data_IF_025015300919
#
_entry.id   IF_025015300919
#
_cell.length_a   1.000
_cell.length_b   1.000
_cell.length_c   1.000
_cell.angle_alpha   90.00
_cell.angle_beta   90.00
_cell.angle_gamma   90.00
#
_symmetry.space_group_name_H-M   'P 1'
#
loop_
_entity.id
_entity.type
_entity.pdbx_description
1 polymer ?
#
# COMPACT_ATOMS: atom_id res chain seq x y z
N UNK A 1 -83.49 -16.35 4.79
CA UNK A 1 -82.37 -15.77 4.09
C UNK A 1 -81.45 -14.51 4.51
N UNK A 2 -81.15 -14.36 5.67
CA UNK A 2 -80.73 -13.06 6.40
C UNK A 2 -79.14 -13.30 6.88
N UNK A 3 -78.49 -14.55 6.99
CA UNK A 3 -77.61 -14.29 7.78
C UNK A 3 -76.40 -14.33 6.85
N UNK A 4 -76.11 -14.21 5.30
CA UNK A 4 -74.75 -14.13 4.70
C UNK A 4 -74.15 -12.98 4.14
N UNK A 5 -75.06 -11.38 4.69
CA UNK A 5 -74.25 -10.26 4.51
C UNK A 5 -73.17 -9.91 5.69
N UNK A 6 -73.93 -9.83 6.74
CA UNK A 6 -73.24 -9.63 7.90
C UNK A 6 -71.85 -10.21 8.30
N UNK A 7 -71.44 -11.70 7.59
CA UNK A 7 -70.08 -11.92 7.88
C UNK A 7 -68.96 -11.49 6.75
N UNK A 8 -69.35 -11.04 5.51
CA UNK A 8 -68.61 -10.58 4.50
C UNK A 8 -67.88 -9.18 5.32
N UNK A 9 -68.52 -8.60 5.44
CA UNK A 9 -67.28 -7.01 6.40
C UNK A 9 -66.70 -7.96 7.58
N UNK A 10 -67.06 -8.35 8.42
CA UNK A 10 -65.85 -9.04 8.95
C UNK A 10 -65.04 -9.70 9.14
N UNK A 11 -64.90 -10.77 7.94
CA UNK A 11 -63.64 -11.52 7.19
C UNK A 11 -62.77 -10.70 6.64
N UNK A 12 -63.46 -9.61 6.23
CA UNK A 12 -62.72 -8.43 5.45
C UNK A 12 -62.24 -7.47 5.94
N UNK A 13 -62.40 -7.41 6.98
CA UNK A 13 -62.17 -6.43 8.22
C UNK A 13 -60.69 -6.74 8.69
N UNK A 14 -60.90 -8.45 9.07
CA UNK A 14 -59.91 -9.15 9.50
C UNK A 14 -58.76 -9.91 8.71
N UNK A 15 -59.22 -9.98 7.45
CA UNK A 15 -58.07 -9.94 6.46
C UNK A 15 -57.45 -8.52 6.20
N UNK A 16 -57.86 -7.54 6.19
CA UNK A 16 -57.40 -5.99 6.49
C UNK A 16 -56.86 -6.13 7.62
N UNK A 17 -56.63 -6.48 8.56
CA UNK A 17 -55.92 -6.59 9.82
C UNK A 17 -55.14 -7.54 9.84
N UNK A 18 -54.98 -8.66 8.94
CA UNK A 18 -53.78 -9.57 8.83
C UNK A 18 -52.78 -8.87 7.82
N UNK A 19 -53.39 -7.85 6.83
CA UNK A 19 -52.37 -6.75 5.41
C UNK A 19 -51.69 -6.01 6.29
N UNK A 20 -52.12 -5.33 7.34
CA UNK A 20 -51.84 -4.13 8.21
C UNK A 20 -50.54 -4.86 8.65
N UNK A 21 -50.82 -6.05 9.38
CA UNK A 21 -49.45 -6.57 10.68
C UNK A 21 -48.48 -6.99 9.70
N UNK A 22 -48.78 -6.99 8.05
CA UNK A 22 -47.58 -7.22 7.47
C UNK A 22 -46.75 -6.29 7.18
N UNK A 23 -46.30 -4.47 7.54
CA UNK A 23 -45.58 -4.09 7.37
C UNK A 23 -45.21 -3.63 8.80
N UNK A 24 -44.47 -4.15 9.89
CA UNK A 24 -44.02 -3.87 10.22
C UNK A 24 -42.76 -4.24 10.52
N UNK A 25 -42.07 -2.93 10.48
CA UNK A 25 -40.88 -2.89 10.58
C UNK A 25 -39.62 -4.11 10.97
N UNK A 26 -39.37 -5.04 9.90
CA UNK A 26 -38.16 -5.44 10.08
C UNK A 26 -36.94 -5.01 9.98
N UNK A 27 -37.01 -3.43 10.29
CA UNK A 27 -35.39 -3.29 10.59
C UNK A 27 -35.04 -2.92 12.28
N UNK A 28 -34.01 -3.70 12.39
CA UNK A 28 -33.07 -3.32 13.39
C UNK A 28 -33.63 -4.04 14.84
N UNK A 29 -33.87 -5.58 14.51
CA UNK A 29 -33.19 -6.71 15.51
C UNK A 29 -32.05 -6.08 15.86
N UNK A 30 -31.16 -5.61 16.90
CA UNK A 30 -29.95 -5.43 17.48
C UNK A 30 -29.48 -7.02 17.22
N UNK A 31 -28.27 -6.83 16.56
CA UNK A 31 -27.31 -7.73 16.01
C UNK A 31 -27.13 -7.87 17.36
N UNK A 32 -26.41 -9.58 17.90
CA UNK A 32 -25.73 -9.50 18.91
C UNK A 32 -24.55 -8.76 19.31
N UNK A 33 -23.71 -8.60 20.06
CA UNK A 33 -22.26 -8.32 20.38
C UNK A 33 -21.34 -8.89 19.89
N UNK A 34 -20.22 -8.18 18.68
CA UNK A 34 -19.80 -9.11 18.18
C UNK A 34 -18.95 -10.19 18.91
N UNK A 35 -18.53 -9.54 20.16
CA UNK A 35 -17.52 -10.53 21.60
C UNK A 35 -18.18 -12.20 21.44
N UNK A 36 -20.03 -12.00 21.01
CA UNK A 36 -20.66 -13.31 21.21
C UNK A 36 -20.71 -14.01 19.63
N UNK A 37 -20.30 -13.52 18.77
CA UNK A 37 -20.50 -14.19 17.71
C UNK A 37 -18.90 -15.65 17.46
N UNK A 38 -18.97 -16.29 17.18
CA UNK A 38 -18.37 -17.37 17.29
C UNK A 38 -17.44 -17.36 16.55
N UNK A 39 -17.27 -16.73 15.41
CA UNK A 39 -16.07 -16.48 14.66
C UNK A 39 -15.36 -15.40 15.34
N UNK A 40 -15.83 -14.66 16.01
CA UNK A 40 -14.82 -13.70 16.85
C UNK A 40 -14.27 -14.23 18.14
N UNK A 41 -14.79 -15.25 18.66
CA UNK A 41 -13.88 -16.17 19.92
C UNK A 41 -12.95 -16.94 18.80
N UNK A 42 -13.26 -17.77 17.92
CA UNK A 42 -11.96 -18.15 17.34
C UNK A 42 -10.96 -17.43 16.78
N UNK A 43 -11.09 -16.34 16.05
CA UNK A 43 -10.09 -15.30 15.84
C UNK A 43 -9.54 -14.66 17.47
N UNK A 44 -10.23 -15.11 18.45
CA UNK A 44 -9.44 -14.53 19.55
C UNK A 44 -8.27 -15.58 19.82
N UNK A 45 -9.10 -17.03 19.73
CA UNK A 45 -8.90 -17.92 20.43
C UNK A 45 -7.10 -18.35 19.14
N UNK A 46 -7.28 -18.31 17.98
CA UNK A 46 -6.42 -18.57 17.03
C UNK A 46 -4.75 -17.28 17.53
N UNK A 47 -5.62 -15.93 17.48
CA UNK A 47 -4.18 -15.13 18.21
C UNK A 47 -3.78 -15.30 19.18
N UNK A 48 -4.23 -16.16 20.53
CA UNK A 48 -3.28 -17.12 21.62
C UNK A 48 -2.32 -18.17 21.06
N UNK A 49 -2.84 -18.75 19.98
CA UNK A 49 -2.37 -19.45 19.44
C UNK A 49 -1.13 -19.28 18.33
N UNK A 50 -0.96 -17.70 18.71
CA UNK A 50 0.33 -17.34 17.53
C UNK A 50 -0.36 -17.29 15.95
N UNK A 51 -1.49 -18.42 15.77
CA UNK A 51 -1.77 -17.75 14.18
C UNK A 51 -2.49 -16.81 13.50
N UNK A 52 -1.98 -15.72 13.40
CA UNK A 52 -2.07 -14.50 13.00
C UNK A 52 -2.51 -14.37 11.96
N UNK A 53 -2.55 -15.08 10.79
CA UNK A 53 -3.17 -15.14 9.61
C UNK A 53 -4.53 -15.58 9.82
N UNK A 54 -4.91 -16.81 10.33
CA UNK A 54 -6.01 -17.07 10.27
C UNK A 54 -6.86 -16.78 11.18
N UNK A 55 -6.38 -15.91 12.49
CA UNK A 55 -7.08 -14.76 13.37
C UNK A 55 -7.12 -13.85 12.61
N UNK A 56 -6.55 -13.46 11.39
CA UNK A 56 -7.38 -11.95 10.70
C UNK A 56 -8.19 -12.23 10.01
N UNK A 57 -8.23 -13.62 9.25
CA UNK A 57 -9.34 -14.23 8.43
C UNK A 57 -10.80 -14.29 9.31
N UNK A 58 -10.57 -14.98 10.22
CA UNK A 58 -11.84 -14.93 11.64
C UNK A 58 -12.36 -13.73 11.14
N UNK A 59 -11.64 -12.82 11.91
CA UNK A 59 -12.01 -11.25 11.86
C UNK A 59 -12.63 -10.66 10.92
N UNK A 60 -11.92 -11.18 9.29
CA UNK A 60 -12.63 -10.38 8.66
C UNK A 60 -13.81 -10.55 8.03
N UNK A 61 -13.84 -12.53 8.43
CA UNK A 61 -15.57 -12.68 8.40
C UNK A 61 -16.37 -12.32 8.91
N UNK A 62 -15.93 -12.07 9.91
CA UNK A 62 -16.90 -11.27 11.08
C UNK A 62 -17.50 -10.14 10.30
N UNK A 63 -16.75 -9.03 10.13
CA UNK A 63 -17.17 -7.66 9.34
C UNK A 63 -17.31 -8.45 8.09
N UNK A 64 -17.26 -9.19 7.26
CA UNK A 64 -18.10 -9.39 6.30
C UNK A 64 -19.81 -10.43 6.30
N UNK A 65 -19.42 -10.70 7.37
CA UNK A 65 -21.33 -10.84 7.59
C UNK A 65 -22.14 -9.63 7.61
N UNK A 66 -21.27 -8.80 8.82
CA UNK A 66 -22.22 -7.28 9.37
C UNK A 66 -22.17 -6.49 8.59
N UNK A 67 -21.21 -6.61 7.34
CA UNK A 67 -21.52 -5.66 6.10
C UNK A 67 -21.22 -4.49 5.94
N UNK A 68 -22.72 -3.63 6.57
CA UNK A 68 -22.36 -2.31 7.04
C UNK A 68 -22.53 -1.82 7.91
N UNK A 69 -22.85 -3.48 8.93
CA UNK A 69 -23.62 -2.84 10.39
C UNK A 69 -21.58 -2.88 11.09
N UNK A 70 -21.97 -1.35 11.91
CA UNK A 70 -20.57 -1.08 12.35
C UNK A 70 -19.98 -2.60 13.43
N UNK A 71 -18.52 -2.90 13.04
CA UNK A 71 -18.01 -3.96 13.70
C UNK A 71 -16.89 -3.39 14.38
N UNK A 72 -16.51 -2.75 14.85
CA UNK A 72 -15.58 -2.24 15.87
C UNK A 72 -14.48 -2.83 16.47
N UNK A 73 -14.89 -4.02 17.22
CA UNK A 73 -13.93 -4.89 17.66
C UNK A 73 -13.15 -5.18 17.04
N UNK A 74 -14.12 -6.16 15.70
CA UNK A 74 -13.45 -6.77 14.77
C UNK A 74 -12.30 -6.25 13.94
N UNK A 75 -12.60 -4.72 13.80
CA UNK A 75 -11.85 -4.08 12.74
C UNK A 75 -10.32 -3.03 13.87
N UNK A 76 -10.44 -3.70 15.38
CA UNK A 76 -9.41 -3.11 15.75
C UNK A 76 -8.11 -4.03 16.21
N UNK A 77 -8.95 -5.49 16.08
CA UNK A 77 -8.21 -6.75 16.66
C UNK A 77 -7.39 -7.20 14.50
N UNK A 78 -8.29 -6.94 14.19
CA UNK A 78 -7.84 -7.06 12.29
C UNK A 78 -6.25 -5.99 12.35
N UNK A 79 -7.06 -4.70 12.78
CA UNK A 79 -6.02 -3.39 11.94
C UNK A 79 -4.23 -3.51 13.01
N UNK A 80 -4.60 -4.20 14.11
CA UNK A 80 -3.39 -5.14 15.14
C UNK A 80 -2.49 -5.87 14.41
N UNK A 81 -3.12 -7.00 13.95
CA UNK A 81 -2.68 -7.57 13.05
C UNK A 81 -2.16 -7.23 11.56
N UNK A 82 -2.97 -6.61 11.11
CA UNK A 82 -2.06 -5.51 10.00
C UNK A 82 -1.20 -5.17 9.80
N UNK A 83 -0.72 -4.63 11.38
CA UNK A 83 -0.05 -3.58 11.95
C UNK A 83 1.62 -4.30 12.08
N UNK A 84 1.54 -5.47 13.30
CA UNK A 84 1.85 -5.70 13.78
C UNK A 84 2.30 -7.41 12.82
N UNK A 85 1.71 -8.14 12.32
CA UNK A 85 2.29 -9.25 11.81
C UNK A 85 2.60 -9.34 9.88
N UNK A 86 1.39 -8.83 9.50
CA UNK A 86 1.22 -8.50 8.37
C UNK A 86 2.28 -7.29 7.89
N UNK A 87 2.67 -6.35 7.92
CA UNK A 87 3.74 -5.24 8.15
C UNK A 87 2.50 -4.11 7.00
N UNK A 88 1.41 -4.41 6.86
CA UNK A 88 0.48 -3.60 6.14
C UNK A 88 0.04 -2.31 6.61
N UNK A 89 1.11 -1.14 6.77
CA UNK A 89 0.34 -0.03 7.83
C UNK A 89 -1.16 0.62 6.73
N UNK A 90 -1.10 0.38 5.62
CA UNK A 90 -2.45 0.88 5.07
C UNK A 90 -3.48 -0.02 5.09
N UNK A 91 -3.79 -1.26 5.29
CA UNK A 91 -4.56 -1.84 5.72
C UNK A 91 -5.05 -1.62 7.42
N UNK A 92 -3.79 -1.44 8.05
CA UNK A 92 -4.09 -1.06 9.70
C UNK A 92 -4.61 0.36 9.66
N UNK A 93 -4.38 1.35 8.71
CA UNK A 93 -4.97 2.35 9.09
C UNK A 93 -6.39 2.82 8.87
N UNK A 94 -6.57 2.00 7.18
CA UNK A 94 -8.13 1.74 7.39
C UNK A 94 -9.08 1.28 8.53
N UNK A 95 -8.89 -0.19 8.75
CA UNK A 95 -9.51 -0.75 9.98
C UNK A 95 -9.31 0.40 11.22
N UNK A 96 -8.50 0.99 11.73
CA UNK A 96 -8.66 1.85 12.89
C UNK A 96 -9.31 2.69 12.45
N UNK A 97 -9.90 3.73 11.30
CA UNK A 97 -10.44 4.57 10.68
C UNK A 97 -11.99 3.90 10.97
N UNK A 98 -12.06 2.71 10.29
CA UNK A 98 -13.43 2.10 11.14
C UNK A 98 -13.47 2.18 12.47
N UNK A 99 -12.96 1.45 13.05
CA UNK A 99 -13.76 1.63 14.61
C UNK A 99 -13.66 3.00 15.14
N UNK A 100 -12.86 4.15 14.81
CA UNK A 100 -13.12 5.60 15.01
C UNK A 100 -14.68 5.81 14.49
N UNK A 101 -14.87 5.85 13.66
CA UNK A 101 -15.95 5.83 12.83
C UNK A 101 -16.98 5.45 14.10
N UNK A 102 -16.82 4.31 14.32
CA UNK A 102 -18.10 3.42 15.05
C UNK A 102 -18.01 3.78 16.55
N UNK A 103 -16.77 4.46 17.11
CA UNK A 103 -16.26 4.62 18.70
C UNK A 103 -16.15 5.74 18.94
N UNK A 104 -16.54 6.95 18.34
CA UNK A 104 -15.45 8.43 18.55
C UNK A 104 -15.19 8.84 20.16
N UNK A 105 -15.87 8.46 20.92
CA UNK A 105 -15.93 8.75 22.47
C UNK A 105 -15.36 7.67 23.44
N UNK A 106 -14.90 6.08 22.95
CA UNK A 106 -14.45 5.02 23.66
C UNK A 106 -13.35 5.83 24.65
N UNK A 107 -12.69 4.85 25.60
CA UNK A 107 -11.81 5.23 26.21
C UNK A 107 -10.91 4.59 25.64
N UNK A 108 -11.20 3.56 24.59
CA UNK A 108 -9.52 3.02 23.84
C UNK A 108 -9.30 4.46 22.60
N UNK A 109 -10.00 5.42 22.13
CA UNK A 109 -9.79 6.10 20.65
C UNK A 109 -8.59 6.54 21.10
N UNK A 110 -8.21 7.62 21.86
CA UNK A 110 -6.76 7.74 22.09
C UNK A 110 -5.89 6.63 21.79
N UNK A 111 -5.41 5.44 22.35
CA UNK A 111 -4.63 4.43 21.63
C UNK A 111 -5.15 4.08 20.29
N UNK A 112 -5.82 3.91 19.83
CA UNK A 112 -6.57 3.83 18.33
C UNK A 112 -5.89 4.96 17.20
N UNK A 113 -6.26 6.24 18.16
CA UNK A 113 -5.80 7.16 17.16
C UNK A 113 -3.94 6.77 17.31
N UNK A 114 -3.37 7.08 18.17
CA UNK A 114 -1.82 6.50 18.00
C UNK A 114 -1.43 5.51 17.52
N UNK A 115 -2.39 4.61 17.25
CA UNK A 115 -1.97 3.28 16.15
C UNK A 115 -2.22 4.28 14.39
N UNK A 116 -3.08 4.60 14.25
CA UNK A 116 -2.83 5.42 12.86
C UNK A 116 -1.87 5.81 12.92
N UNK A 117 -1.44 7.03 13.87
CA UNK A 117 -0.06 7.81 13.34
C UNK A 117 1.00 6.72 13.75
N UNK A 118 1.19 5.80 14.50
CA UNK A 118 1.87 4.74 14.24
C UNK A 118 2.06 4.61 13.05
N UNK A 119 1.15 3.69 12.23
CA UNK A 119 1.05 2.89 11.18
C UNK A 119 0.97 4.30 9.85
N UNK A 120 0.90 5.33 9.73
CA UNK A 120 0.81 6.29 9.00
C UNK A 120 2.62 6.75 8.53
N UNK A 121 3.66 6.89 10.20
CA UNK A 121 4.87 6.79 9.94
C UNK A 121 5.54 5.32 9.42
N UNK A 122 4.91 4.30 10.02
CA UNK A 122 5.29 3.26 9.43
C UNK A 122 5.78 3.56 8.07
N UNK A 123 4.48 3.58 7.11
CA UNK A 123 4.21 3.56 5.63
C UNK A 123 5.06 5.01 5.11
N UNK A 124 5.49 5.96 6.29
CA UNK A 124 6.30 6.66 5.55
C UNK A 124 7.70 6.18 5.61
N UNK A 125 8.00 5.26 6.05
CA UNK A 125 9.67 4.94 6.44
C UNK A 125 9.60 4.11 5.23
N UNK A 126 8.59 3.74 4.44
CA UNK A 126 8.82 2.91 3.12
C UNK A 126 8.77 3.58 1.69
N UNK A 127 8.44 4.72 1.83
CA UNK A 127 8.74 5.74 0.84
C UNK A 127 10.08 6.43 0.81
N UNK A 128 10.35 6.51 -0.42
CA UNK A 128 11.84 7.01 -0.78
C UNK A 128 11.60 8.82 -0.71
N UNK A 129 12.72 9.55 0.42
CA UNK A 129 12.82 10.60 0.63
C UNK A 129 11.89 11.18 1.82
N UNK A 130 11.20 9.95 2.47
CA UNK A 130 10.54 10.29 3.94
C UNK A 130 9.49 11.07 3.76
N UNK A 131 8.39 11.83 3.23
CA UNK A 131 7.97 12.63 3.28
C UNK A 131 7.02 12.25 3.98
N UNK A 132 6.63 11.62 5.37
CA UNK A 132 5.69 12.27 6.56
C UNK A 132 6.30 12.36 7.44
N UNK A 133 8.22 12.62 7.40
CA UNK A 133 8.58 12.32 8.68
C UNK A 133 8.07 14.79 8.88
N UNK A 134 8.30 14.73 10.75
CA UNK A 134 8.17 15.95 11.15
C UNK A 134 8.80 17.44 10.55
N UNK A 135 7.86 18.01 9.97
CA UNK A 135 8.03 19.27 9.34
C UNK A 135 9.49 19.88 9.29
N UNK A 136 9.85 19.93 10.86
CA UNK A 136 10.84 20.30 11.45
C UNK A 136 12.16 19.92 10.79
N UNK A 137 12.26 18.66 10.75
CA UNK A 137 13.46 17.84 10.77
C UNK A 137 13.86 18.19 8.71
N UNK A 138 12.51 18.43 7.90
CA UNK A 138 12.65 18.90 6.69
C UNK A 138 13.37 19.68 6.62
N UNK A 139 12.79 21.13 6.80
CA UNK A 139 13.64 22.21 7.21
C UNK A 139 14.58 22.58 7.39
N UNK A 140 15.33 21.42 8.41
CA UNK A 140 16.83 21.19 8.87
C UNK A 140 17.70 20.35 7.86
N UNK A 141 16.99 19.84 6.98
CA UNK A 141 17.55 19.04 6.00
C UNK A 141 17.51 19.82 5.13
N UNK A 142 16.71 20.31 4.49
CA UNK A 142 16.37 20.72 3.04
C UNK A 142 17.77 22.44 2.95
N UNK A 143 17.86 23.23 4.42
CA UNK A 143 18.68 24.10 4.79
C UNK A 143 20.29 23.56 4.35
N UNK A 144 20.21 22.50 5.05
CA UNK A 144 21.88 21.89 5.29
C UNK A 144 21.94 21.56 3.99
N UNK A 145 20.88 20.79 2.77
CA UNK A 145 21.30 20.55 1.29
C UNK A 145 21.64 21.76 0.62
N UNK A 146 21.10 22.79 0.87
CA UNK A 146 21.50 24.54 0.07
C UNK A 146 22.79 25.11 0.66
N UNK A 147 23.08 24.37 1.51
CA UNK A 147 24.66 25.00 2.56
C UNK A 147 25.23 24.50 1.77
N UNK A 148 25.80 22.90 1.15
CA UNK A 148 26.43 21.80 0.84
C UNK A 148 26.39 22.38 -0.40
N UNK A 149 25.27 22.90 -1.22
CA UNK A 149 25.36 22.95 -2.73
C UNK A 149 26.06 24.19 -2.88
N UNK A 150 25.84 24.91 -2.41
CA UNK A 150 26.38 26.56 -2.28
C UNK A 150 27.90 26.38 -1.81
N UNK A 151 28.53 25.29 -0.94
CA UNK A 151 30.02 25.30 -0.87
C UNK A 151 30.08 24.45 -1.94
N UNK A 152 29.50 23.55 -2.67
CA UNK A 152 29.84 22.89 -3.67
C UNK A 152 29.86 23.64 -5.06
N UNK A 153 29.36 24.23 -5.16
CA UNK A 153 29.41 25.74 -6.01
C UNK A 153 30.89 26.56 -6.17
N UNK A 154 30.98 27.00 -5.13
CA UNK A 154 32.00 27.58 -4.58
C UNK A 154 32.93 27.11 -4.84
N UNK A 155 33.82 25.66 -4.06
CA UNK A 155 34.31 25.39 -4.72
C UNK A 155 34.75 24.47 -5.61
N UNK A 156 33.58 24.35 -6.60
CA UNK A 156 33.83 24.27 -8.16
C UNK A 156 34.23 25.65 -9.12
N UNK A 157 34.06 26.40 -8.77
CA UNK A 157 34.58 27.91 -9.10
C UNK A 157 36.18 27.92 -8.54
N UNK A 158 36.20 28.03 -7.65
CA UNK A 158 37.45 27.84 -7.06
C UNK A 158 38.58 27.18 -7.67
N UNK A 159 38.55 25.90 -7.60
CA UNK A 159 38.90 24.43 -8.95
C UNK A 159 39.02 25.15 -9.98
N UNK A 160 37.65 25.84 -10.72
CA UNK A 160 37.87 26.11 -12.28
C UNK A 160 38.56 27.19 -12.29
N UNK A 161 38.81 28.42 -11.24
CA UNK A 161 40.11 29.51 -11.08
C UNK A 161 41.41 28.23 -11.38
N UNK A 162 41.59 27.93 -10.22
CA UNK A 162 42.90 27.48 -10.25
C UNK A 162 43.50 26.44 -11.49
N UNK A 163 42.22 25.98 -12.01
CA UNK A 163 42.96 25.00 -13.54
C UNK A 163 42.39 25.48 -14.76
N UNK A 164 41.93 26.98 -14.26
CA UNK A 164 42.13 27.60 -15.14
C UNK A 164 43.13 28.68 -15.66
N UNK A 165 44.49 28.94 -15.13
CA UNK A 165 45.62 29.41 -15.59
C UNK A 165 45.21 31.06 -15.53
N UNK A 166 45.55 31.72 -14.70
CA UNK A 166 45.93 32.98 -14.40
C UNK A 166 46.14 33.97 -13.09
N UNK A 167 46.67 34.75 -13.15
CA UNK A 167 47.80 35.19 -12.00
C UNK A 167 46.63 35.78 -10.60
N UNK A 168 47.26 35.40 -9.42
CA UNK A 168 46.40 36.12 -8.16
C UNK A 168 47.16 37.48 -8.32
N UNK A 169 46.23 38.23 -7.54
CA UNK A 169 46.66 39.59 -6.91
C UNK A 169 46.19 38.61 -5.49
N UNK A 170 46.95 38.15 -4.48
CA UNK A 170 46.39 37.82 -3.13
C UNK A 170 46.84 39.10 -2.60
N UNK A 171 45.62 39.19 -1.85
CA UNK A 171 45.23 40.25 -1.11
C UNK A 171 44.05 40.11 -0.16
N UNK A 172 43.95 38.81 0.46
CA UNK A 172 43.43 38.51 1.93
C UNK A 172 44.20 38.30 2.96
N UNK A 173 44.25 38.94 3.90
CA UNK A 173 44.82 39.13 5.42
C UNK A 173 44.38 37.34 5.94
N UNK A 174 45.28 36.63 6.43
CA UNK A 174 45.31 35.49 6.96
C UNK A 174 43.63 35.80 7.83
N UNK A 175 42.85 35.04 7.85
CA UNK A 175 42.19 35.14 9.08
C UNK A 175 42.44 33.80 10.40
N UNK A 176 43.26 34.64 10.81
CA UNK A 176 43.83 33.66 12.05
C UNK A 176 42.49 32.97 12.83
N UNK A 177 42.79 31.67 12.80
CA UNK A 177 42.03 30.71 13.13
C UNK A 177 42.37 30.49 14.23
N UNK A 178 41.90 30.98 15.40
CA UNK A 178 42.00 31.00 16.95
C UNK A 178 41.43 29.86 17.07
N UNK A 179 42.45 29.09 17.47
CA UNK A 179 42.61 27.19 17.76
C UNK A 179 42.07 27.35 19.33
N UNK A 180 40.58 26.78 19.63
CA UNK A 180 40.57 27.12 21.33
C UNK A 180 41.77 26.01 22.05
N UNK A 181 41.87 26.63 23.51
CA UNK A 181 43.47 26.05 23.71
C UNK A 181 42.99 24.62 23.72
N UNK A 182 44.57 24.13 23.51
CA UNK A 182 45.08 23.19 23.29
C UNK A 182 44.60 22.32 25.03
N UNK A 183 44.21 21.29 24.80
CA UNK A 183 43.96 20.30 26.05
C UNK A 183 45.16 19.26 25.99
N UNK A 184 46.35 19.89 26.82
CA UNK A 184 47.32 18.39 26.62
C UNK A 184 47.24 17.37 26.72
N UNK A 185 47.41 16.35 25.77
CA UNK A 185 47.40 14.95 25.09
C UNK A 185 49.10 14.58 26.17
N UNK A 186 49.13 13.55 27.04
CA UNK A 186 50.14 13.39 27.71
C UNK A 186 51.04 12.29 26.38
N UNK A 187 52.16 12.16 26.25
CA UNK A 187 52.86 11.65 25.07
C UNK A 187 52.82 10.49 24.69
N UNK A 188 53.11 9.38 23.64
CA UNK A 188 53.10 8.52 23.10
C UNK A 188 54.27 7.35 24.18
N UNK A 189 54.07 6.40 24.91
CA UNK A 189 55.21 5.48 25.43
C UNK A 189 55.30 4.51 24.16
N UNK A 190 56.28 4.37 24.15
CA UNK A 190 57.27 3.32 22.95
C UNK A 190 56.74 1.51 23.47
N UNK A 191 56.30 1.21 22.85
CA UNK A 191 56.75 -0.80 23.14
C UNK A 191 57.83 -1.38 22.78
N UNK A 192 57.70 -2.58 24.41
CA UNK A 192 58.79 -3.18 24.73
C UNK A 192 59.57 -3.84 23.58
N UNK A 193 60.34 -4.66 23.14
CA UNK A 193 60.32 -5.77 22.04
C UNK A 193 60.31 -7.49 23.15
N UNK A 194 59.84 -8.36 22.45
CA UNK A 194 59.96 -9.43 22.38
C UNK A 194 60.00 -10.25 21.12
N UNK A 195 61.32 -10.67 20.92
CA UNK A 195 62.09 -11.82 20.16
C UNK A 195 60.88 -13.34 19.94
N UNK A 196 60.78 -14.17 18.76
CA UNK A 196 61.02 -15.11 18.76
C UNK A 196 60.47 -16.78 19.59
N UNK A 197 59.15 -16.92 19.25
CA UNK A 197 59.49 -18.94 19.16
C UNK A 197 57.98 -19.18 18.34
N UNK A 198 58.91 -20.22 17.68
CA UNK A 198 58.59 -21.48 16.69
C UNK A 198 57.14 -21.23 15.90
N UNK A 199 57.28 -22.16 14.78
CA UNK A 199 56.45 -22.90 14.18
C UNK A 199 56.15 -22.61 12.92
N UNK A 200 56.83 -23.03 11.82
CA UNK A 200 56.09 -23.84 10.57
C UNK A 200 54.80 -23.86 9.99
N UNK A 201 54.27 -24.26 9.06
CA UNK A 201 54.71 -24.13 7.71
C UNK A 201 53.75 -23.87 6.75
N UNK A 202 54.48 -23.64 5.43
CA UNK A 202 54.31 -24.01 4.39
C UNK A 202 53.16 -23.35 3.79
N UNK A 203 52.83 -22.36 2.71
CA UNK A 203 51.95 -22.14 1.76
C UNK A 203 52.25 -22.89 0.35
N UNK A 204 51.49 -23.66 -0.22
CA UNK A 204 52.01 -23.99 -1.91
C UNK A 204 51.67 -22.98 -2.63
N UNK A 205 52.07 -22.63 -4.04
CA UNK A 205 52.03 -21.66 -4.85
C UNK A 205 51.18 -22.92 -5.74
N UNK A 206 50.32 -22.09 -6.89
CA UNK A 206 50.18 -22.45 -8.15
C UNK A 206 49.52 -21.20 -8.77
N UNK A 207 50.02 -20.58 -9.59
CA UNK A 207 50.30 -20.21 -11.28
C UNK A 207 49.05 -20.69 -11.92
N UNK A 208 48.71 -19.26 -12.59
CA UNK A 208 48.27 -18.84 -13.90
C UNK A 208 48.38 -20.15 -15.15
N UNK A 209 47.63 -20.59 -16.12
CA UNK A 209 46.94 -20.43 -17.13
C UNK A 209 45.95 -21.16 -17.96
N UNK A 210 45.72 -20.53 -19.11
CA UNK A 210 44.33 -20.85 -19.79
C UNK A 210 44.24 -22.14 -20.37
N UNK A 211 42.90 -21.91 -20.58
CA UNK A 211 42.45 -23.39 -22.15
C UNK A 211 41.29 -24.70 -21.68
N UNK A 212 40.41 -23.95 -22.16
CA UNK A 212 39.80 -25.12 -22.85
C UNK A 212 38.40 -26.21 -22.42
N UNK A 213 37.28 -26.52 -23.27
CA UNK A 213 36.41 -26.85 -23.62
C UNK A 213 35.51 -27.58 -22.11
N UNK A 214 34.42 -27.57 -23.00
CA UNK A 214 33.24 -28.42 -22.79
C UNK A 214 32.85 -29.50 -21.36
N UNK A 215 31.43 -28.78 -20.88
CA UNK A 215 30.34 -29.95 -20.89
C UNK A 215 29.47 -29.50 -19.55
N UNK A 216 28.14 -29.75 -19.69
CA UNK A 216 27.26 -30.26 -18.73
C UNK A 216 27.04 -29.06 -17.54
N UNK A 217 25.83 -28.20 -17.95
CA UNK A 217 24.79 -27.91 -17.23
C UNK A 217 23.08 -28.51 -17.20
N UNK A 218 23.06 -29.59 -16.06
CA UNK A 218 21.95 -29.67 -16.11
C UNK A 218 20.87 -28.87 -15.54
N UNK A 219 20.04 -28.59 -16.70
CA UNK A 219 18.67 -28.51 -16.23
C UNK A 219 17.40 -29.09 -15.60
N UNK A 220 16.63 -29.19 -14.64
CA UNK A 220 15.63 -29.40 -14.21
C UNK A 220 15.23 -31.13 -13.99
N UNK A 221 14.22 -31.23 -13.30
CA UNK A 221 13.26 -31.72 -13.71
C UNK A 221 11.62 -31.08 -13.40
N UNK A 222 11.42 -30.91 -14.25
CA UNK A 222 9.79 -30.77 -14.46
C UNK A 222 9.37 -31.91 -15.10
N UNK A 223 8.07 -32.37 -14.31
CA UNK A 223 7.19 -33.77 -14.41
C UNK A 223 6.77 -33.49 -15.93
N UNK A 224 6.20 -34.07 -16.80
CA UNK A 224 5.98 -34.20 -17.86
C UNK A 224 5.44 -35.51 -18.12
N UNK A 225 4.01 -36.05 -18.48
CA UNK A 225 3.71 -37.20 -19.83
C UNK A 225 1.93 -36.54 -19.32
N UNK A 226 1.86 -36.78 -20.90
CA UNK A 226 1.41 -36.20 -22.20
C UNK A 226 0.76 -35.93 -22.90
N UNK A 227 1.34 -35.72 -24.42
CA UNK A 227 0.29 -35.51 -25.63
C UNK A 227 -0.32 -36.42 -26.15
N UNK A 228 -0.84 -36.37 -27.54
CA UNK A 228 -0.70 -35.01 -28.34
C UNK A 228 -2.37 -35.07 -29.95
N UNK A 229 -2.87 -34.25 -30.09
CA UNK A 229 -2.95 -34.46 -31.69
C UNK A 229 -3.22 -32.76 -32.32
N UNK A 230 -2.76 -32.32 -33.02
CA UNK A 230 -3.30 -31.55 -34.43
C UNK A 230 -3.59 -30.10 -33.67
N UNK A 231 -3.31 -28.69 -34.62
CA UNK A 231 -2.52 -28.77 -35.42
C UNK A 231 -3.26 -26.88 -36.04
N UNK A 232 -2.18 -26.76 -36.87
CA UNK A 232 -1.57 -25.22 -37.10
C UNK A 232 -1.46 -23.94 -36.89
N UNK A 233 -0.39 -23.82 -37.15
CA UNK A 233 0.63 -22.53 -37.28
C UNK A 233 -0.05 -21.77 -38.84
N UNK A 234 -0.65 -20.80 -38.48
CA UNK A 234 -0.45 -19.69 -40.02
C UNK A 234 -0.71 -18.24 -38.94
N UNK A 235 0.23 -17.77 -39.35
CA UNK A 235 0.20 -16.12 -39.60
C UNK A 235 -0.22 -15.06 -39.35
N UNK A 236 0.37 -13.85 -38.47
CA UNK A 236 0.08 -12.71 -38.42
C UNK A 236 -0.90 -12.10 -39.33
N UNK A 237 -1.90 -11.49 -38.87
CA UNK A 237 -2.60 -10.27 -39.48
C UNK A 237 -3.26 -9.33 -38.28
N UNK A 238 -2.20 -7.81 -39.03
CA UNK A 238 -2.45 -6.87 -38.28
C UNK A 238 -4.12 -6.23 -38.93
N UNK A 239 -5.01 -6.43 -38.00
CA UNK A 239 -6.65 -6.00 -38.45
C UNK A 239 -6.41 -4.31 -37.69
N UNK A 240 -6.16 -3.26 -37.98
CA UNK A 240 -6.72 -2.37 -37.72
C UNK A 240 -8.38 -2.40 -37.25
N UNK A 241 -8.83 -1.60 -36.10
CA UNK A 241 -9.98 -1.97 -36.11
C UNK A 241 -10.93 -1.09 -36.78
N UNK A 242 -11.83 -1.86 -37.64
CA UNK A 242 -12.53 -1.25 -38.47
C UNK A 242 -13.90 -0.42 -37.63
N UNK A 243 -13.55 0.99 -37.94
CA UNK A 243 -14.67 2.19 -37.09
C UNK A 243 -16.32 1.18 -37.60
N UNK A 244 -16.51 1.18 -35.96
CA UNK A 244 -18.37 0.16 -35.50
C UNK A 244 -18.77 1.74 -35.05
N UNK A 245 -19.89 2.04 -35.46
CA UNK A 245 -20.49 3.06 -35.55
C UNK A 245 -20.82 3.36 -33.57
N UNK A 246 -20.56 4.67 -33.62
CA UNK A 246 -20.10 5.18 -32.11
C UNK A 246 -21.34 5.19 -31.34
N UNK A 247 -21.21 4.20 -30.39
CA UNK A 247 -22.24 3.67 -29.41
C UNK A 247 -22.17 4.98 -28.25
N UNK A 248 -22.46 5.36 -27.51
CA UNK A 248 -23.11 6.12 -26.37
C UNK A 248 -23.24 5.28 -25.40
N UNK A 249 -22.87 5.63 -23.88
CA UNK A 249 -23.40 5.35 -22.91
C UNK A 249 -23.57 6.45 -21.59
N UNK A 250 -25.35 6.65 -21.51
CA UNK A 250 -25.15 7.46 -20.73
C UNK A 250 -25.29 7.35 -19.10
N UNK A 251 -23.71 8.00 -18.40
CA UNK A 251 -23.41 7.79 -16.65
C UNK A 251 -24.61 7.32 -16.16
N UNK A 252 -24.76 6.28 -15.69
CA UNK A 252 -26.05 6.32 -14.34
C UNK A 252 -25.36 6.62 -13.16
N UNK A 253 -26.09 7.03 -11.72
CA UNK A 253 -25.43 6.72 -10.54
C UNK A 253 -24.94 5.05 -10.29
N UNK A 254 -23.85 5.08 -9.59
CA UNK A 254 -22.44 3.76 -9.34
C UNK A 254 -22.29 3.91 -10.62
N UNK A 255 -22.20 4.36 -11.97
CA UNK A 255 -20.92 3.54 -12.68
C UNK A 255 -19.86 4.23 -12.69
N UNK A 256 -19.50 3.42 -13.09
CA UNK A 256 -17.65 3.70 -13.00
C UNK A 256 -17.06 3.10 -14.55
N UNK A 257 -15.94 4.15 -14.77
CA UNK A 257 -15.65 4.18 -15.91
C UNK A 257 -14.53 2.42 -16.18
N UNK A 258 -14.33 1.83 -15.18
CA UNK A 258 -13.94 0.10 -15.06
C UNK A 258 -15.24 -0.56 -15.69
N UNK A 259 -16.29 -0.26 -14.63
CA UNK A 259 -17.37 -0.76 -15.03
C UNK A 259 -18.02 -0.67 -16.15
N UNK A 260 -18.00 0.48 -16.86
CA UNK A 260 -18.76 0.37 -18.43
C UNK A 260 -17.62 0.31 -19.27
N UNK A 261 -16.47 0.25 -19.15
CA UNK A 261 -15.33 -0.77 -19.94
C UNK A 261 -15.47 -1.95 -19.96
N UNK A 262 -15.39 -2.61 -18.97
CA UNK A 262 -16.35 -4.22 -18.66
C UNK A 262 -17.65 -4.19 -19.45
N UNK A 263 -18.32 -3.42 -19.32
CA UNK A 263 -19.46 -3.75 -19.93
C UNK A 263 -19.31 -3.61 -21.61
N UNK A 264 -18.75 -2.81 -22.06
CA UNK A 264 -18.73 -2.59 -23.68
C UNK A 264 -17.40 -3.87 -23.83
N UNK A 265 -16.94 -4.30 -23.24
CA UNK A 265 -15.86 -4.92 -23.57
C UNK A 265 -14.41 -3.92 -24.30
N UNK A 266 -14.29 -2.82 -23.81
CA UNK A 266 -13.38 -2.09 -24.35
C UNK A 266 -12.10 -1.78 -23.42
N UNK A 267 -11.19 -1.29 -23.22
CA UNK A 267 -9.81 -0.81 -23.08
C UNK A 267 -10.77 0.46 -22.07
N UNK A 268 -10.19 0.82 -20.99
CA UNK A 268 -10.58 2.05 -20.05
C UNK A 268 -9.76 3.19 -20.97
N UNK A 269 -8.53 3.01 -21.01
CA UNK A 269 -7.92 3.98 -22.01
C UNK A 269 -8.61 4.55 -23.52
N UNK A 270 -9.20 3.77 -23.97
CA UNK A 270 -9.87 4.08 -25.36
C UNK A 270 -11.19 4.38 -25.00
N UNK A 271 -11.51 4.09 -23.83
CA UNK A 271 -13.13 5.23 -23.60
C UNK A 271 -12.36 6.84 -23.40
N UNK A 272 -11.41 6.78 -22.37
CA UNK A 272 -10.81 7.89 -22.33
C UNK A 272 -10.67 9.07 -23.14
N UNK A 273 -9.54 8.51 -24.08
CA UNK A 273 -9.25 8.84 -25.41
C UNK A 273 -10.28 9.16 -26.19
N UNK A 274 -11.40 8.80 -26.34
CA UNK A 274 -12.76 9.04 -26.86
C UNK A 274 -13.63 10.23 -26.54
N UNK A 275 -13.20 10.64 -25.00
CA UNK A 275 -14.11 11.33 -23.87
C UNK A 275 -13.24 12.98 -23.62
N UNK A 276 -12.03 13.48 -23.88
CA UNK A 276 -11.40 14.21 -23.22
C UNK A 276 -11.98 15.41 -22.51
N UNK A 277 -12.41 15.87 -22.90
CA UNK A 277 -13.53 17.21 -22.07
C UNK A 277 -14.68 16.23 -20.76
N UNK A 278 -14.84 15.28 -21.31
CA UNK A 278 -15.72 14.43 -20.25
C UNK A 278 -14.81 13.79 -19.55
N UNK A 279 -14.04 13.35 -19.54
CA UNK A 279 -13.25 11.85 -18.82
C UNK A 279 -11.24 12.51 -18.95
N UNK A 280 -11.04 13.14 -18.57
CA UNK A 280 -9.61 13.40 -18.98
C UNK A 280 -8.55 12.71 -18.16
N UNK A 281 -9.13 11.25 -17.47
CA UNK A 281 -8.03 10.63 -16.96
C UNK A 281 -8.58 9.14 -16.57
N UNK A 282 -8.45 8.13 -16.54
CA UNK A 282 -8.85 6.99 -15.98
C UNK A 282 -9.38 7.18 -14.82
N UNK A 283 -8.72 8.15 -13.68
CA UNK A 283 -9.56 7.81 -12.69
C UNK A 283 -10.24 9.50 -11.98
N UNK A 284 -10.98 9.81 -13.30
CA UNK A 284 -11.78 10.72 -12.92
C UNK A 284 -13.17 10.78 -12.68
N UNK A 285 -13.90 11.26 -11.63
CA UNK A 285 -15.25 11.24 -11.51
C UNK A 285 -15.89 11.32 -12.37
N UNK A 286 -16.87 10.44 -12.37
CA UNK A 286 -18.18 10.07 -13.77
C UNK A 286 -19.71 11.02 -13.24
N UNK A 287 -19.41 12.18 -13.65
CA UNK A 287 -21.00 12.89 -13.25
C UNK A 287 -22.08 12.23 -14.09
N UNK A 288 -22.68 11.97 -13.17
CA UNK A 288 -24.52 11.29 -13.58
C UNK A 288 -24.65 12.32 -14.39
N UNK A 289 -25.30 11.52 -15.79
CA UNK A 289 -25.90 12.24 -17.00
C UNK A 289 -25.26 12.50 -17.70
N UNK A 290 -23.61 12.20 -18.06
CA UNK A 290 -22.68 12.40 -19.00
C UNK A 290 -23.29 11.43 -20.05
N UNK A 291 -22.92 11.69 -21.13
CA UNK A 291 -23.13 10.74 -22.29
C UNK A 291 -21.73 10.62 -22.85
N UNK A 292 -20.95 9.30 -22.66
CA UNK A 292 -19.77 9.14 -22.78
C UNK A 292 -20.25 8.25 -24.39
N UNK A 293 -18.73 8.80 -25.34
CA UNK A 293 -18.77 7.84 -26.82
C UNK A 293 -17.69 6.46 -26.41
N UNK A 294 -18.29 5.51 -26.86
CA UNK A 294 -17.47 4.37 -26.44
C UNK A 294 -17.16 3.40 -27.73
N UNK A 295 -15.83 3.47 -27.87
CA UNK A 295 -15.27 3.33 -29.20
C UNK A 295 -15.30 1.40 -29.70
#
# INVERSE_FOLDING_TARGET
>A
MITAHRLLPATLLLAVLFLVAGCADRDGAPLPAETDEPLYVQGKQLQKQGRNAEALNAFLKVIDRRGENPSPESHLEAGLIYLNHSKDPLAACYHFRRYLKAHPNSKQTPYVLGMVEAAKREFARTLPGRPLEDQSVRMAVDEEVGKLRRENEELRAEVAVLRGGGAMPVSRLPRMITLPPEVIAPAPVSPPPVAAVLGAQKRPEATATEAGRDADRPAAPMVQRGTPAAGAATRGSTAAPKAAAGRTHTVAPKDTLYGIARRYNVKVEAIVAANPGAVPRVNAPLKVGTVLKIP
#
